data_IF_963638579999
#
_entry.id   IF_963638579999
#
_cell.length_a   1.000
_cell.length_b   1.000
_cell.length_c   1.000
_cell.angle_alpha   90.00
_cell.angle_beta   90.00
_cell.angle_gamma   90.00
#
_symmetry.space_group_name_H-M   'P 1'
#
loop_
_entity.id
_entity.type
_entity.pdbx_description
1 polymer ?
#
# COMPACT_ATOMS: atom_id res chain seq x y z
N UNK A 1 3.97 -17.97 -16.83
CA UNK A 1 4.28 -16.95 -15.50
C UNK A 1 3.90 -17.90 -14.41
N UNK A 2 5.28 -17.07 -13.48
CA UNK A 2 4.93 -18.34 -12.40
C UNK A 2 4.89 -16.54 -11.40
N UNK A 3 3.57 -16.79 -10.60
CA UNK A 3 3.11 -15.54 -9.69
C UNK A 3 3.91 -15.50 -8.91
N UNK A 4 4.81 -16.83 -8.31
CA UNK A 4 5.53 -16.76 -6.94
C UNK A 4 7.03 -16.11 -7.33
N UNK A 5 6.89 -16.28 -8.09
CA UNK A 5 8.84 -16.09 -8.91
C UNK A 5 8.58 -14.15 -8.94
N UNK A 6 7.27 -14.09 -9.48
CA UNK A 6 7.25 -13.05 -10.08
C UNK A 6 6.69 -11.80 -8.26
N UNK A 7 5.69 -12.60 -7.78
CA UNK A 7 5.69 -11.44 -6.25
C UNK A 7 6.99 -11.19 -5.63
N UNK A 8 7.75 -12.40 -5.40
CA UNK A 8 8.87 -12.59 -4.70
C UNK A 8 10.34 -11.46 -5.71
N UNK A 9 10.66 -11.57 -6.88
CA UNK A 9 10.92 -10.38 -7.43
C UNK A 9 10.79 -9.17 -7.12
N UNK A 10 9.05 -8.92 -7.42
CA UNK A 10 9.05 -7.68 -6.66
C UNK A 10 9.24 -7.17 -5.59
N UNK A 11 9.00 -8.02 -4.87
CA UNK A 11 9.20 -7.74 -3.59
C UNK A 11 11.24 -7.61 -2.83
N UNK A 12 11.91 -8.11 -3.50
CA UNK A 12 13.05 -7.98 -3.76
C UNK A 12 13.50 -6.41 -4.53
N UNK A 13 12.82 -6.13 -4.97
CA UNK A 13 13.08 -4.98 -5.95
C UNK A 13 12.35 -3.83 -5.47
N UNK A 14 11.58 -4.01 -4.78
CA UNK A 14 10.93 -3.09 -3.98
C UNK A 14 12.12 -2.86 -2.41
N UNK A 15 12.81 -3.73 -2.23
CA UNK A 15 13.63 -3.32 -1.15
C UNK A 15 13.05 -4.47 0.17
N UNK A 16 12.90 -5.15 0.01
CA UNK A 16 11.91 -6.41 0.46
C UNK A 16 10.69 -5.85 1.28
N UNK A 17 10.27 -6.86 2.47
CA UNK A 17 9.38 -6.68 3.03
C UNK A 17 9.49 -5.99 4.25
N UNK A 18 10.67 -5.58 4.57
CA UNK A 18 10.59 -4.26 5.79
C UNK A 18 10.41 -3.16 4.85
N UNK A 19 10.64 -2.80 3.92
CA UNK A 19 10.65 -1.56 2.69
C UNK A 19 8.96 -1.30 2.89
N UNK A 20 7.75 -2.23 2.98
CA UNK A 20 6.74 -2.21 2.71
C UNK A 20 5.86 -2.19 3.93
N UNK A 21 5.08 -0.85 3.61
CA UNK A 21 4.45 -0.03 4.66
C UNK A 21 2.55 -0.84 4.52
N UNK A 22 2.05 -0.67 3.07
CA UNK A 22 0.93 -1.33 3.23
C UNK A 22 1.21 -2.13 1.42
N UNK A 23 0.27 -3.16 1.25
CA UNK A 23 -0.29 -2.76 -0.08
C UNK A 23 -1.90 -3.51 -0.24
N UNK A 24 -1.80 -3.16 -1.61
CA UNK A 24 -3.16 -3.44 -1.88
C UNK A 24 -3.29 -3.79 -3.55
N UNK A 25 -4.06 -4.23 -3.79
CA UNK A 25 -4.53 -4.37 -5.74
C UNK A 25 -6.14 -3.93 -6.07
N UNK A 26 -5.86 -3.24 -7.23
CA UNK A 26 -7.53 -3.09 -8.45
C UNK A 26 -7.72 -4.05 -9.48
N UNK A 27 -7.87 -3.93 -10.06
CA UNK A 27 -8.17 -4.82 -11.20
C UNK A 27 -7.53 -5.19 -11.96
N UNK A 28 -6.41 -4.16 -12.47
CA UNK A 28 -5.18 -4.61 -13.12
C UNK A 28 -3.90 -4.35 -12.51
N UNK A 29 -3.53 -3.74 -11.62
CA UNK A 29 -2.80 -3.49 -10.52
C UNK A 29 -2.56 -3.01 -9.29
N UNK A 30 -1.62 -3.79 -9.29
CA UNK A 30 -0.60 -3.79 -7.53
C UNK A 30 -0.05 -2.61 -7.01
N UNK A 31 -0.84 -2.19 -5.80
CA UNK A 31 -0.37 -1.16 -5.49
C UNK A 31 0.24 -1.12 -4.10
N UNK A 32 1.65 -0.63 -4.06
CA UNK A 32 2.55 -0.58 -2.47
C UNK A 32 2.71 0.87 -2.10
N UNK A 33 2.24 0.77 -0.78
CA UNK A 33 2.75 1.91 -0.09
C UNK A 33 4.18 1.10 0.08
N UNK A 34 5.91 2.35 -0.03
CA UNK A 34 6.42 1.82 0.35
C UNK A 34 7.32 2.64 1.21
N UNK A 35 8.28 2.48 2.38
CA UNK A 35 8.80 3.26 2.97
C UNK A 35 10.39 4.64 2.69
N UNK A 36 10.37 3.58 1.68
CA UNK A 36 12.12 4.17 1.38
C UNK A 36 11.96 4.11 -0.11
N UNK A 37 11.74 5.15 -1.09
CA UNK A 37 12.01 5.07 -2.53
C UNK A 37 13.09 4.64 -3.19
N UNK A 38 14.35 5.08 -2.62
CA UNK A 38 15.55 4.72 -3.02
C UNK A 38 15.92 3.77 -2.67
N UNK A 39 15.04 2.71 -1.91
CA UNK A 39 15.35 1.11 -2.30
C UNK A 39 14.78 0.31 -3.15
N UNK A 40 13.66 1.00 -4.19
CA UNK A 40 12.92 0.57 -4.76
C UNK A 40 13.63 1.11 -6.63
N UNK A 41 13.92 -0.08 -6.83
CA UNK A 41 14.46 0.01 -8.84
C UNK A 41 13.51 -0.32 -9.55
N UNK A 42 12.61 0.61 -9.78
CA UNK A 42 11.51 0.58 -10.53
C UNK A 42 11.91 0.70 -12.47
N UNK A 43 12.89 0.55 -12.75
CA UNK A 43 13.44 -0.25 -14.10
C UNK A 43 13.58 -1.50 -14.07
N UNK A 44 14.09 -2.18 -12.65
CA UNK A 44 14.00 -3.28 -12.45
C UNK A 44 12.94 -4.39 -12.64
N UNK A 45 11.74 -3.61 -11.92
CA UNK A 45 10.27 -4.28 -11.70
C UNK A 45 9.91 -4.00 -12.84
N UNK A 46 10.34 -3.14 -13.80
CA UNK A 46 9.50 -3.14 -14.73
C UNK A 46 9.95 -4.18 -15.95
N UNK A 47 10.87 -4.85 -15.88
CA UNK A 47 11.43 -6.13 -16.37
C UNK A 47 11.20 -7.25 -16.06
N UNK A 48 10.59 -7.46 -14.80
CA UNK A 48 9.83 -8.56 -14.19
C UNK A 48 8.79 -8.89 -15.49
N UNK A 49 8.77 -10.43 -15.15
CA UNK A 49 8.25 -11.21 -16.00
C UNK A 49 6.32 -11.11 -15.62
N UNK A 50 5.67 -10.69 -16.58
CA UNK A 50 3.96 -9.94 -16.55
C UNK A 50 4.07 -8.75 -15.97
N UNK A 51 4.65 -7.95 -16.01
CA UNK A 51 4.81 -6.61 -15.37
C UNK A 51 4.67 -5.81 -16.62
N UNK A 52 4.00 -4.82 -17.27
CA UNK A 52 3.48 -4.48 -18.05
C UNK A 52 3.84 -2.42 -18.14
N UNK A 53 3.78 -2.32 -16.56
CA UNK A 53 4.55 -0.93 -16.42
C UNK A 53 4.69 -0.77 -15.21
N UNK A 54 5.76 0.49 -14.49
CA UNK A 54 5.57 1.02 -13.24
C UNK A 54 5.35 2.35 -13.13
N UNK A 55 4.73 2.45 -11.81
CA UNK A 55 4.52 4.00 -11.99
C UNK A 55 4.25 4.55 -10.65
N UNK A 56 5.11 5.62 -10.14
CA UNK A 56 4.67 6.21 -8.70
C UNK A 56 3.85 7.31 -8.79
N UNK A 57 2.41 7.47 -8.12
CA UNK A 57 1.97 8.46 -8.14
C UNK A 57 1.15 7.98 -6.59
N UNK A 58 0.87 9.60 -5.66
CA UNK A 58 0.55 9.85 -4.64
C UNK A 58 0.55 9.45 -3.78
N UNK A 59 2.11 9.03 -3.58
CA UNK A 59 3.16 8.31 -2.71
C UNK A 59 2.64 6.81 -2.78
N UNK A 60 2.48 6.34 -3.61
CA UNK A 60 2.36 4.91 -4.47
C UNK A 60 3.46 4.45 -5.19
N UNK A 61 3.75 3.02 -5.42
CA UNK A 61 4.32 2.65 -6.39
C UNK A 61 3.08 1.16 -6.81
N UNK A 62 3.01 2.06 -8.00
CA UNK A 62 1.55 1.18 -9.14
C UNK A 62 2.35 -0.08 -10.21
N UNK A 63 2.24 -1.38 -9.81
CA UNK A 63 2.90 -2.31 -10.55
C UNK A 63 1.51 -2.21 -11.59
N UNK A 64 1.52 -2.41 -13.30
CA UNK A 64 0.31 -3.29 -13.69
C UNK A 64 0.94 -4.14 -14.62
N UNK A 65 -0.56 -5.24 -13.74
CA UNK A 65 -0.06 -6.69 -14.37
C UNK A 65 -0.96 -7.36 -15.07
N UNK A 66 -1.97 -6.35 -15.06
CA UNK A 66 -3.76 -7.15 -15.91
C UNK A 66 -4.08 -7.46 -14.91
N UNK A 67 -5.30 -8.12 -15.71
CA UNK A 67 -6.85 -8.55 -15.10
C UNK A 67 -6.48 -10.08 -14.86
N UNK A 68 -6.90 -10.24 -13.74
CA UNK A 68 -7.15 -11.86 -13.21
C UNK A 68 -5.05 -12.05 -12.72
N UNK A 69 -4.17 -11.67 -13.27
CA UNK A 69 -2.78 -11.96 -13.16
C UNK A 69 -2.42 -11.45 -11.89
N UNK A 70 -3.07 -9.72 -11.53
CA UNK A 70 -2.83 -8.88 -10.42
C UNK A 70 -2.79 -9.57 -8.99
N UNK A 71 -4.33 -10.46 -9.21
CA UNK A 71 -5.16 -10.95 -7.85
C UNK A 71 -4.19 -12.22 -7.97
N UNK A 72 -3.77 -12.84 -8.29
CA UNK A 72 -2.83 -14.27 -8.02
C UNK A 72 -1.56 -13.79 -7.63
N UNK A 73 -0.87 -12.55 -8.26
CA UNK A 73 0.27 -11.99 -7.94
C UNK A 73 0.16 -11.00 -6.42
N UNK A 74 -0.65 -10.90 -5.89
CA UNK A 74 -1.26 -10.04 -4.89
C UNK A 74 -1.26 -11.29 -3.68
N UNK A 75 -1.52 -12.33 -3.81
CA UNK A 75 -2.29 -13.73 -3.04
C UNK A 75 -0.62 -13.88 -2.46
N UNK A 76 0.24 -14.28 -3.32
CA UNK A 76 2.09 -14.81 -3.54
C UNK A 76 2.89 -13.46 -2.49
N UNK A 77 2.48 -12.21 -3.06
CA UNK A 77 3.07 -10.98 -2.44
C UNK A 77 2.88 -10.98 -0.91
N UNK A 78 1.45 -11.23 -0.78
CA UNK A 78 0.75 -11.06 0.51
C UNK A 78 1.96 -12.51 1.84
N UNK A 79 1.75 -13.17 0.93
CA UNK A 79 2.30 -14.35 1.83
C UNK A 79 3.59 -14.74 1.92
N UNK A 80 4.11 -14.08 1.10
CA UNK A 80 5.89 -13.71 0.96
C UNK A 80 6.67 -13.10 1.62
N UNK A 81 5.70 -11.93 1.73
CA UNK A 81 6.19 -10.43 2.09
C UNK A 81 5.76 -10.61 3.35
N UNK A 82 5.64 -11.68 3.88
CA UNK A 82 4.41 -11.58 5.58
C UNK A 82 3.46 -10.50 6.11
N UNK A 83 3.36 -10.04 4.82
CA UNK A 83 2.24 -8.78 5.36
C UNK A 83 1.06 -9.51 5.35
N UNK A 84 0.69 -10.02 6.22
CA UNK A 84 -0.47 -10.83 6.41
C UNK A 84 -1.33 -9.72 6.58
N UNK A 85 -2.53 -9.75 6.13
CA UNK A 85 -3.44 -8.47 6.51
C UNK A 85 -3.67 -8.98 7.64
N UNK A 86 -3.34 -7.34 8.43
CA UNK A 86 -2.48 -7.60 10.02
C UNK A 86 -3.48 -8.94 10.59
N UNK A 87 -2.97 -9.74 11.42
CA UNK A 87 -3.52 -10.83 12.00
C UNK A 87 -4.06 -10.01 13.05
N UNK A 88 -5.48 -10.75 12.90
CA UNK A 88 -7.08 -10.19 13.80
C UNK A 88 -6.66 -9.40 15.06
N UNK A 89 -5.41 -10.14 15.78
CA UNK A 89 -4.93 -9.94 17.68
C UNK A 89 -4.32 -8.15 17.38
N UNK A 90 -3.48 -7.69 16.24
CA UNK A 90 -2.40 -6.69 15.94
C UNK A 90 -3.53 -5.79 15.72
N UNK A 91 -4.61 -5.86 14.97
CA UNK A 91 -5.33 -4.80 14.79
C UNK A 91 -6.46 -4.30 15.80
N UNK A 92 -6.35 -5.15 16.85
CA UNK A 92 -7.03 -4.67 17.55
C UNK A 92 -6.93 -3.81 18.66
N UNK A 93 -5.31 -3.78 18.53
CA UNK A 93 -4.61 -3.13 19.42
C UNK A 93 -3.91 -2.37 18.88
N UNK A 94 -3.99 -1.74 17.37
CA UNK A 94 -3.73 -1.08 16.59
C UNK A 94 -5.01 0.13 16.48
N UNK A 95 -6.17 -0.46 16.20
CA UNK A 95 -7.46 0.22 16.06
C UNK A 95 -7.62 0.85 17.85
N UNK A 96 -7.64 0.71 18.66
CA UNK A 96 -7.54 1.28 19.93
C UNK A 96 -6.16 2.60 20.18
N UNK A 97 -4.96 2.65 19.67
CA UNK A 97 -4.26 3.65 19.13
C UNK A 97 -5.24 4.17 18.46
N UNK A 98 -5.01 3.94 16.95
CA UNK A 98 -5.83 5.12 16.07
C UNK A 98 -7.11 5.91 16.21
N UNK A 99 -7.69 5.27 17.04
CA UNK A 99 -8.64 5.90 17.32
C UNK A 99 -8.69 6.92 17.92
N UNK A 100 -8.12 7.11 19.05
CA UNK A 100 -7.02 8.61 19.92
C UNK A 100 -6.29 9.62 18.75
N UNK A 101 -5.87 8.48 17.84
CA UNK A 101 -4.92 9.64 16.56
C UNK A 101 -6.13 9.98 15.54
N UNK A 102 -7.43 9.68 15.03
CA UNK A 102 -8.43 9.42 14.36
C UNK A 102 -9.23 10.92 15.42
N UNK A 103 -9.41 10.17 16.34
CA UNK A 103 -10.30 11.63 17.02
C UNK A 103 -9.60 13.10 17.23
N UNK A 104 -8.01 12.79 17.16
CA UNK A 104 -7.06 14.04 16.91
C UNK A 104 -7.00 14.61 15.65
N UNK A 105 -7.28 13.80 14.62
CA UNK A 105 -7.04 14.39 13.07
C UNK A 105 -8.67 14.98 12.75
N UNK A 106 -10.09 14.03 13.57
CA UNK A 106 -10.81 14.90 13.40
C UNK A 106 -11.24 16.03 14.23
N UNK A 107 -10.47 16.20 15.60
CA UNK A 107 -10.36 17.75 16.07
C UNK A 107 -9.48 18.55 15.30
N UNK A 108 -8.61 18.44 14.63
CA UNK A 108 -7.47 18.82 13.69
C UNK A 108 -8.32 19.27 12.65
N UNK A 109 -9.28 18.71 11.66
CA UNK A 109 -9.97 18.90 10.98
C UNK A 109 -11.42 19.83 11.35
N UNK A 110 -12.06 19.51 12.28
CA UNK A 110 -12.88 20.45 12.93
C UNK A 110 -12.35 21.80 13.25
N UNK A 111 -11.23 21.97 13.87
CA UNK A 111 -10.34 23.71 13.63
C UNK A 111 -10.43 24.19 12.90
N UNK A 112 -9.87 23.45 11.42
CA UNK A 112 -10.40 24.15 10.02
C UNK A 112 -11.60 24.84 9.53
N UNK A 113 -12.02 23.42 10.06
CA UNK A 113 -13.82 23.77 9.12
C UNK A 113 -15.28 23.79 10.16
N UNK A 114 -14.70 24.31 11.44
CA UNK A 114 -15.45 24.94 12.18
C UNK A 114 -16.17 26.67 11.56
N UNK A 115 -16.51 26.50 10.76
CA UNK A 115 -16.91 28.36 10.53
C UNK A 115 -17.35 29.01 11.97
N UNK A 116 -16.02 29.98 12.29
CA UNK A 116 -16.07 30.78 12.78
C UNK A 116 -17.40 31.45 12.29
N UNK A 117 -18.88 30.84 13.26
CA UNK A 117 -20.03 31.37 13.28
C UNK A 117 -20.31 32.72 13.59
N UNK A 118 -20.81 33.52 13.55
CA UNK A 118 -21.72 34.64 14.24
C UNK A 118 -23.28 34.29 13.39
N UNK A 119 -23.89 33.87 13.70
CA UNK A 119 -25.31 33.82 13.57
C UNK A 119 -25.97 34.77 14.50
N UNK A 120 -26.21 35.86 13.82
CA UNK A 120 -26.84 36.86 14.01
C UNK A 120 -27.57 37.75 13.36
N UNK A 121 -29.19 37.40 13.44
CA UNK A 121 -30.16 37.67 12.77
C UNK A 121 -30.13 38.22 11.26
#
# INVERSE_FOLDING_TARGET
MDYRKTAQEILDKVGGSKNIVSAAHCATRLRLVIADNSKADKTAIENVDGVKGVFEASGQLQIILGTGTVNKVFDEFISIAGITASSKAEAKEAAAQKQNVFMRAIKLLGDIFVPIIPAIV
#
